data_IF_105714220717
#
_entry.id   IF_105714220717
#
_cell.length_a   1.000
_cell.length_b   1.000
_cell.length_c   1.000
_cell.angle_alpha   90.00
_cell.angle_beta   90.00
_cell.angle_gamma   90.00
#
_symmetry.space_group_name_H-M   'P 1'
#
loop_
_entity.id
_entity.type
_entity.pdbx_description
1 polymer ?
#
# COMPACT_ATOMS: atom_id res chain seq x y z
N UNK A 1 -4.05 50.27 9.00
CA UNK A 1 -4.82 49.29 8.90
C UNK A 1 -6.03 49.79 7.81
N UNK A 2 -7.11 50.74 8.48
CA UNK A 2 -7.69 51.23 7.89
C UNK A 2 -7.57 51.72 6.33
N UNK A 3 -6.63 52.13 6.11
CA UNK A 3 -6.54 52.79 4.87
C UNK A 3 -6.36 52.12 3.81
N UNK A 4 -5.29 50.82 4.06
CA UNK A 4 -5.11 49.71 2.74
C UNK A 4 -5.82 48.54 3.41
N UNK A 5 -6.21 48.05 4.31
CA UNK A 5 -6.62 47.07 4.38
C UNK A 5 -8.67 47.32 4.77
N UNK A 6 -9.13 48.24 4.78
CA UNK A 6 -10.05 48.97 4.42
C UNK A 6 -10.63 48.58 6.04
N UNK A 7 -11.77 49.54 5.81
CA UNK A 7 -12.64 49.73 7.24
C UNK A 7 -14.04 49.51 6.56
N UNK A 8 -14.84 48.66 7.09
CA UNK A 8 -16.38 48.28 7.01
C UNK A 8 -16.71 49.29 7.59
N UNK A 9 -17.69 50.55 6.35
CA UNK A 9 -18.58 51.54 6.77
C UNK A 9 -19.85 51.23 7.08
N UNK A 10 -20.80 50.28 6.53
CA UNK A 10 -22.23 49.91 6.12
C UNK A 10 -22.02 48.25 6.16
N UNK A 11 -22.45 48.12 6.42
CA UNK A 11 -23.13 46.43 6.15
C UNK A 11 -24.50 46.25 5.94
N UNK A 12 -25.02 46.20 4.60
CA UNK A 12 -26.54 46.19 4.05
C UNK A 12 -27.20 44.91 2.99
N UNK A 13 -28.28 44.83 3.56
CA UNK A 13 -28.71 43.55 2.57
C UNK A 13 -28.99 44.28 1.67
N UNK A 14 -28.81 42.84 0.44
CA UNK A 14 -29.62 42.94 -1.10
C UNK A 14 -29.92 42.13 -1.57
N UNK A 15 -31.57 42.29 -1.66
CA UNK A 15 -32.45 40.71 -1.70
C UNK A 15 -32.05 39.76 -0.84
N UNK A 16 -31.30 38.68 -0.98
CA UNK A 16 -31.07 37.46 0.00
C UNK A 16 -29.35 38.10 0.64
N UNK A 17 -28.64 38.57 -0.02
CA UNK A 17 -27.18 38.54 -0.12
C UNK A 17 -27.03 39.74 0.98
N UNK A 18 -25.67 39.49 1.90
CA UNK A 18 -25.19 40.52 2.79
C UNK A 18 -24.11 41.25 2.08
N UNK A 19 -24.29 42.77 1.90
CA UNK A 19 -22.82 43.15 0.96
C UNK A 19 -22.67 44.16 2.15
N UNK A 20 -21.32 43.76 2.54
CA UNK A 20 -20.10 44.64 3.19
C UNK A 20 -19.61 45.51 2.08
N UNK A 21 -19.84 47.23 2.47
CA UNK A 21 -19.46 48.37 1.99
C UNK A 21 -17.59 48.96 2.89
N UNK A 22 -16.92 48.97 2.12
CA UNK A 22 -15.67 49.11 2.75
C UNK A 22 -15.22 50.15 2.20
N UNK A 23 -14.79 50.82 3.39
CA UNK A 23 -14.08 52.36 2.62
C UNK A 23 -12.45 52.46 3.04
N UNK A 24 -11.85 52.51 1.70
CA UNK A 24 -10.22 52.25 1.78
C UNK A 24 -10.06 53.41 0.79
N UNK A 25 -8.34 53.20 0.57
CA UNK A 25 -7.63 54.12 -0.28
C UNK A 25 -7.77 53.72 -1.34
N UNK A 26 -7.65 54.63 -2.69
CA UNK A 26 -7.75 53.83 -3.65
C UNK A 26 -6.62 53.17 -4.03
N UNK A 27 -6.87 52.14 -4.99
CA UNK A 27 -5.89 51.14 -5.51
C UNK A 27 -3.97 51.38 -5.89
N UNK A 28 -4.13 52.53 -7.00
CA UNK A 28 -2.91 53.20 -6.98
C UNK A 28 -1.88 54.21 -5.93
N UNK A 29 -3.05 54.22 -4.81
CA UNK A 29 -2.18 54.89 -3.52
C UNK A 29 -1.87 53.41 -3.42
N UNK A 30 -2.82 52.52 -2.54
CA UNK A 30 -2.24 51.18 -2.06
C UNK A 30 -0.91 50.89 -2.65
N UNK A 31 -0.78 50.51 -3.64
CA UNK A 31 0.35 49.90 -4.27
C UNK A 31 2.15 50.73 -4.13
N UNK A 32 1.60 51.84 -3.87
CA UNK A 32 2.73 52.62 -3.46
C UNK A 32 3.21 52.98 -2.01
N UNK A 33 4.71 52.29 -1.70
CA UNK A 33 5.17 52.15 -0.63
C UNK A 33 5.78 53.83 0.16
N UNK A 34 5.66 54.44 -1.00
CA UNK A 34 5.80 55.93 -1.02
C UNK A 34 4.56 56.50 -0.32
N UNK A 35 2.74 55.99 -0.38
CA UNK A 35 1.64 56.19 0.53
C UNK A 35 1.94 56.18 1.91
N UNK A 36 2.61 55.36 2.28
CA UNK A 36 2.68 55.34 3.75
C UNK A 36 3.65 56.46 4.56
N UNK A 37 4.63 57.09 4.01
CA UNK A 37 5.62 58.60 4.70
C UNK A 37 4.27 59.62 4.40
N UNK A 38 3.30 59.31 3.87
CA UNK A 38 2.61 60.79 3.24
C UNK A 38 1.09 60.50 4.03
N UNK A 39 1.20 59.57 4.83
CA UNK A 39 -0.24 59.19 6.10
C UNK A 39 -0.18 59.94 6.63
N UNK A 40 -1.31 60.73 7.17
CA UNK A 40 -1.22 61.56 8.45
C UNK A 40 -2.39 60.82 9.50
N UNK A 41 -2.12 60.49 10.98
CA UNK A 41 -2.53 60.36 12.09
C UNK A 41 -2.97 61.49 12.97
N UNK A 42 -3.92 61.46 13.59
CA UNK A 42 -4.54 62.05 14.44
C UNK A 42 -4.07 62.17 15.47
N UNK A 43 -3.44 62.96 16.80
CA UNK A 43 -2.75 62.66 17.66
C UNK A 43 -4.04 63.40 18.45
N UNK A 44 -3.70 62.92 20.06
CA UNK A 44 -4.78 63.52 20.98
C UNK A 44 -5.19 64.86 20.89
N UNK A 45 -4.30 65.73 20.99
CA UNK A 45 -4.04 67.31 20.62
C UNK A 45 -5.36 67.87 19.31
N UNK A 46 -5.53 66.79 18.54
CA UNK A 46 -6.60 67.18 17.25
C UNK A 46 -5.93 67.40 16.42
N UNK A 47 -4.69 67.75 16.16
CA UNK A 47 -4.13 68.02 15.13
C UNK A 47 -3.26 66.71 14.38
N UNK A 48 -3.31 66.97 13.27
CA UNK A 48 -3.01 65.76 12.26
C UNK A 48 -1.42 66.01 11.84
N UNK A 49 -0.10 64.76 12.13
CA UNK A 49 0.59 64.29 12.03
C UNK A 49 1.00 63.72 10.60
N UNK A 50 2.28 63.58 9.99
CA UNK A 50 3.08 62.66 9.04
C UNK A 50 2.87 61.45 9.95
N UNK A 51 2.80 60.05 9.70
CA UNK A 51 3.15 58.88 10.45
C UNK A 51 4.47 58.90 10.81
N UNK A 52 5.28 59.66 9.64
CA UNK A 52 7.28 59.33 10.02
C UNK A 52 7.29 60.26 11.19
N UNK A 53 6.85 60.62 11.60
CA UNK A 53 6.99 61.91 13.09
C UNK A 53 6.98 61.25 14.07
N UNK A 54 6.14 59.87 14.08
CA UNK A 54 5.60 59.70 14.77
C UNK A 54 6.46 58.27 15.27
N UNK A 55 6.47 57.26 14.34
CA UNK A 55 7.19 56.31 14.18
C UNK A 55 8.33 56.09 13.18
N UNK A 56 9.27 55.28 13.25
CA UNK A 56 10.01 54.92 12.09
C UNK A 56 9.97 53.60 11.56
N UNK A 57 9.87 53.73 9.84
CA UNK A 57 9.48 52.96 8.94
C UNK A 57 10.97 51.95 8.40
N UNK A 58 10.59 50.77 8.91
CA UNK A 58 11.58 49.74 8.56
C UNK A 58 11.39 49.38 7.45
N UNK A 59 12.38 48.45 6.63
CA UNK A 59 12.38 47.44 5.58
C UNK A 59 12.73 46.60 6.14
N UNK A 60 12.15 45.17 5.93
CA UNK A 60 12.72 43.81 5.94
C UNK A 60 12.25 42.99 4.73
N UNK A 61 12.84 42.33 4.13
CA UNK A 61 12.23 40.86 3.65
C UNK A 61 12.16 39.54 4.45
N UNK A 62 10.63 39.30 4.77
CA UNK A 62 10.27 38.58 5.45
C UNK A 62 9.51 37.00 4.47
N UNK A 63 9.20 36.38 5.36
CA UNK A 63 8.28 34.69 4.57
C UNK A 63 7.17 35.43 4.19
N UNK A 64 6.31 35.23 2.76
CA UNK A 64 5.25 35.38 2.95
C UNK A 64 4.25 34.72 3.64
N UNK A 65 4.70 33.29 3.60
CA UNK A 65 4.25 32.16 4.64
C UNK A 65 5.10 31.85 5.72
N UNK A 66 4.26 30.91 6.65
CA UNK A 66 5.22 30.03 7.90
C UNK A 66 4.34 28.91 7.36
N UNK A 67 4.77 27.96 6.83
CA UNK A 67 4.45 26.37 6.33
C UNK A 67 5.13 25.35 8.20
N UNK A 68 4.36 25.05 8.44
CA UNK A 68 4.73 23.92 9.67
C UNK A 68 4.47 22.50 9.12
N UNK A 69 5.19 21.74 9.46
CA UNK A 69 4.96 19.93 9.46
C UNK A 69 4.73 19.77 10.95
N UNK A 70 4.21 18.58 10.91
CA UNK A 70 4.10 17.82 12.92
C UNK A 70 4.48 19.29 13.89
N UNK A 71 4.30 20.26 13.53
CA UNK A 71 4.18 21.76 14.41
C UNK A 71 5.39 22.15 14.66
N UNK A 72 6.72 21.94 13.49
CA UNK A 72 7.34 22.40 13.69
C UNK A 72 7.73 23.61 12.17
N UNK A 73 8.55 24.58 12.33
CA UNK A 73 8.88 25.08 10.85
C UNK A 73 9.40 24.41 9.47
N UNK A 74 8.76 24.73 8.56
CA UNK A 74 9.17 23.45 7.11
C UNK A 74 9.14 24.79 5.83
N UNK A 75 10.23 23.72 5.24
CA UNK A 75 10.26 24.60 3.76
C UNK A 75 9.93 22.83 3.14
N UNK A 76 8.65 23.45 2.07
CA UNK A 76 8.37 22.26 1.23
C UNK A 76 9.26 22.44 -0.15
N UNK A 77 10.13 21.26 -0.44
CA UNK A 77 10.66 21.19 -1.92
C UNK A 77 9.83 20.11 -2.95
N UNK A 78 9.69 20.83 -3.73
CA UNK A 78 9.09 20.06 -5.08
C UNK A 78 9.78 20.28 -6.55
N UNK A 79 9.80 18.95 -7.13
CA UNK A 79 10.97 18.36 -8.49
C UNK A 79 9.99 17.84 -8.92
N UNK A 80 9.71 18.02 -10.63
CA UNK A 80 8.99 17.20 -11.92
C UNK A 80 10.37 15.91 -12.14
N UNK A 81 9.64 15.26 -12.13
CA UNK A 81 10.44 13.62 -12.62
C UNK A 81 10.22 13.35 -13.83
N UNK A 82 11.47 12.61 -14.36
CA UNK A 82 11.39 12.72 -15.77
C UNK A 82 11.20 11.16 -15.94
N UNK A 83 10.17 10.26 -15.73
CA UNK A 83 10.47 8.60 -15.50
C UNK A 83 10.30 7.88 -16.70
N UNK A 84 10.73 8.60 -17.55
CA UNK A 84 11.95 7.67 -18.62
C UNK A 84 13.14 7.26 -18.56
N UNK A 85 13.89 8.35 -17.67
CA UNK A 85 15.39 8.29 -17.52
C UNK A 85 15.29 7.68 -16.32
N UNK A 86 14.31 7.51 -15.22
CA UNK A 86 14.90 7.51 -13.66
C UNK A 86 13.30 6.78 -12.47
N UNK A 87 13.36 6.12 -11.93
CA UNK A 87 12.40 5.72 -11.25
C UNK A 87 12.42 6.82 -10.24
N UNK A 88 11.15 7.24 -9.29
CA UNK A 88 11.12 7.46 -8.11
C UNK A 88 11.97 6.60 -6.87
N UNK A 89 11.71 5.62 -6.66
CA UNK A 89 12.63 5.01 -5.75
C UNK A 89 14.03 5.50 -5.96
N UNK A 90 14.39 5.17 -7.07
CA UNK A 90 16.05 5.32 -7.20
C UNK A 90 16.42 6.64 -6.68
N UNK A 91 16.05 7.86 -7.39
CA UNK A 91 16.48 8.80 -6.98
C UNK A 91 15.87 9.11 -5.22
N UNK A 92 14.80 8.62 -4.48
CA UNK A 92 14.58 8.61 -3.37
C UNK A 92 15.69 8.34 -2.32
N UNK A 93 16.20 7.11 -3.26
CA UNK A 93 17.28 6.18 -2.36
C UNK A 93 18.76 6.73 -2.92
N UNK A 94 19.31 8.01 -3.84
CA UNK A 94 20.31 8.26 -4.03
C UNK A 94 20.33 9.67 -3.00
N UNK A 95 19.26 10.41 -2.77
CA UNK A 95 18.89 11.16 -1.80
C UNK A 95 19.34 10.87 -0.50
N UNK A 96 18.41 10.03 0.13
CA UNK A 96 18.67 9.36 1.36
C UNK A 96 20.82 8.84 1.70
N UNK A 97 21.06 8.35 0.39
CA UNK A 97 22.26 7.84 0.94
C UNK A 97 23.43 9.00 0.69
N UNK A 98 23.29 10.14 0.13
CA UNK A 98 24.01 10.64 -0.14
C UNK A 98 23.88 12.44 0.05
N UNK A 99 22.98 13.17 -0.51
CA UNK A 99 22.55 14.90 -0.18
C UNK A 99 21.92 15.13 1.15
N UNK A 100 21.27 14.25 1.14
CA UNK A 100 20.14 14.77 2.39
C UNK A 100 20.85 14.45 3.67
N UNK A 101 21.25 13.64 4.04
CA UNK A 101 22.20 13.29 5.54
C UNK A 101 23.36 14.62 5.21
N UNK A 102 23.76 14.70 4.75
CA UNK A 102 24.73 15.83 4.45
C UNK A 102 24.09 16.97 4.73
N UNK A 103 23.26 17.85 4.16
CA UNK A 103 22.64 19.01 4.36
C UNK A 103 21.74 18.64 6.04
N UNK A 104 21.28 17.79 6.20
CA UNK A 104 20.88 17.69 7.61
C UNK A 104 21.41 17.73 8.15
N UNK A 105 22.78 17.24 8.40
CA UNK A 105 24.14 17.53 9.30
C UNK A 105 24.52 18.85 9.49
N UNK A 106 24.98 19.60 8.23
CA UNK A 106 25.20 20.87 8.33
C UNK A 106 24.50 22.07 8.76
N UNK A 107 23.12 21.61 8.15
CA UNK A 107 22.17 22.49 8.75
C UNK A 107 21.20 22.17 10.05
N UNK A 108 21.55 21.45 11.03
CA UNK A 108 20.94 20.38 11.52
C UNK A 108 18.97 20.41 11.23
N UNK A 109 18.89 20.21 10.67
CA UNK A 109 17.48 19.89 9.59
C UNK A 109 16.94 18.46 9.87
N UNK A 110 15.54 18.72 10.01
CA UNK A 110 15.02 16.83 10.09
C UNK A 110 14.64 16.96 8.07
N UNK A 111 14.18 16.36 7.30
CA UNK A 111 14.17 15.87 6.57
C UNK A 111 13.06 14.54 6.86
N UNK A 112 11.94 15.25 5.66
CA UNK A 112 11.08 13.59 5.34
C UNK A 112 10.21 13.62 4.35
N UNK A 113 10.26 12.60 3.23
CA UNK A 113 9.44 12.78 2.17
C UNK A 113 7.76 12.87 2.16
N UNK A 114 7.57 13.80 1.75
CA UNK A 114 5.70 13.95 1.76
C UNK A 114 5.31 13.52 0.67
N UNK A 115 3.54 13.22 0.73
CA UNK A 115 3.05 13.08 -0.60
C UNK A 115 3.10 11.89 -0.87
N UNK A 116 2.89 11.04 -2.39
CA UNK A 116 2.48 9.44 -2.50
C UNK A 116 4.01 8.61 -2.35
N UNK A 117 5.23 9.47 -2.04
CA UNK A 117 5.96 8.73 -1.06
C UNK A 117 5.68 8.60 0.09
N UNK A 118 5.02 9.12 1.01
CA UNK A 118 4.58 9.06 2.04
C UNK A 118 3.64 8.10 2.28
N UNK A 119 2.71 8.14 1.11
CA UNK A 119 1.31 7.66 1.47
C UNK A 119 1.74 5.71 1.00
N UNK A 120 2.83 5.84 -0.25
CA UNK A 120 3.11 4.21 -0.55
C UNK A 120 3.88 3.37 0.46
N UNK A 121 5.13 4.37 1.05
CA UNK A 121 5.30 3.52 2.93
C UNK A 121 4.30 3.33 3.66
N UNK A 122 3.75 4.12 3.77
CA UNK A 122 2.34 4.00 4.65
C UNK A 122 1.72 2.51 4.50
N UNK A 123 1.23 2.75 3.14
CA UNK A 123 0.12 1.71 2.72
C UNK A 123 1.19 -0.21 2.73
N UNK A 124 2.50 0.40 2.08
CA UNK A 124 2.97 -0.91 2.50
C UNK A 124 3.72 -1.50 3.74
N UNK A 125 3.80 -0.44 4.76
CA UNK A 125 3.89 -0.99 6.14
C UNK A 125 2.70 -1.82 6.69
N UNK A 126 1.34 -1.00 6.35
CA UNK A 126 0.08 -1.44 6.73
C UNK A 126 -0.56 -2.96 6.18
N UNK A 127 0.59 -3.38 4.53
CA UNK A 127 0.33 -4.32 4.00
C UNK A 127 1.10 -5.51 4.48
N UNK A 128 1.98 -5.24 4.69
CA UNK A 128 2.92 -6.19 5.20
C UNK A 128 2.44 -6.02 7.07
N UNK A 129 1.66 -5.70 7.52
CA UNK A 129 1.36 -6.27 8.98
C UNK A 129 0.09 -6.81 8.31
N UNK A 130 -0.78 -6.15 7.84
CA UNK A 130 -2.11 -7.34 7.12
C UNK A 130 -1.68 -8.79 6.62
N UNK A 131 -0.41 -8.86 5.97
CA UNK A 131 0.06 -10.00 5.61
C UNK A 131 0.24 -11.20 7.01
N UNK A 132 1.11 -10.44 7.08
CA UNK A 132 1.19 -11.30 9.10
C UNK A 132 0.32 -11.77 9.67
N UNK A 133 -0.72 -10.69 9.73
CA UNK A 133 -1.79 -10.96 10.15
C UNK A 133 -3.08 -11.73 9.56
N UNK A 134 -2.92 -11.97 8.53
CA UNK A 134 -3.75 -12.22 7.72
C UNK A 134 -2.90 -13.99 7.53
N UNK A 135 -2.14 -14.13 7.34
CA UNK A 135 -1.22 -15.12 7.47
C UNK A 135 -1.44 -16.16 8.95
N UNK A 136 -1.47 -15.34 9.84
CA UNK A 136 -2.05 -16.09 11.02
C UNK A 136 -3.12 -16.53 11.56
N UNK A 137 -3.84 -15.63 11.18
CA UNK A 137 -5.38 -16.13 11.13
C UNK A 137 -5.99 -17.33 10.33
N UNK A 138 -5.56 -17.05 9.02
CA UNK A 138 -5.39 -18.46 8.03
C UNK A 138 -5.30 -19.75 8.79
N UNK A 139 -3.80 -19.48 9.33
CA UNK A 139 -3.10 -20.56 10.14
C UNK A 139 -4.49 -21.00 11.21
N UNK A 140 -4.35 -20.16 12.13
CA UNK A 140 -5.37 -20.72 13.15
C UNK A 140 -6.65 -21.19 12.47
N UNK A 141 -7.28 -20.81 11.44
CA UNK A 141 -8.63 -21.15 10.94
C UNK A 141 -8.23 -22.27 10.56
N UNK A 142 -7.27 -23.06 9.55
CA UNK A 142 -6.99 -24.33 8.89
C UNK A 142 -6.63 -25.25 10.31
N UNK A 143 -5.76 -24.61 11.27
CA UNK A 143 -5.29 -25.65 12.51
C UNK A 143 -6.32 -26.25 13.38
N UNK A 144 -7.93 -25.26 13.10
CA UNK A 144 -9.02 -25.66 13.50
C UNK A 144 -9.25 -26.40 12.76
N UNK A 145 -9.72 -26.30 10.94
CA UNK A 145 -10.47 -27.24 10.38
C UNK A 145 -9.79 -28.44 9.73
N UNK A 146 -8.86 -28.44 10.48
CA UNK A 146 -8.15 -29.95 10.32
C UNK A 146 -8.04 -30.84 11.22
N UNK A 147 -7.49 -30.07 12.40
CA UNK A 147 -7.55 -30.91 13.69
C UNK A 147 -6.19 -30.98 13.96
N UNK A 148 -5.11 -29.73 13.39
CA UNK A 148 -4.11 -30.33 13.09
C UNK A 148 -3.08 -29.19 13.01
N UNK A 149 -1.99 -29.42 13.82
CA UNK A 149 -0.59 -27.84 13.84
C UNK A 149 -0.12 -27.75 12.44
N UNK A 150 0.13 -29.81 11.79
CA UNK A 150 1.14 -28.93 10.91
C UNK A 150 0.47 -29.14 9.14
N UNK A 151 -0.92 -29.76 9.37
CA UNK A 151 -1.58 -29.70 8.05
C UNK A 151 -1.61 -28.36 6.98
N UNK A 152 -1.54 -27.41 7.98
CA UNK A 152 -2.03 -25.69 7.97
C UNK A 152 -0.47 -25.35 7.29
N UNK A 153 0.15 -25.80 7.46
CA UNK A 153 2.06 -25.46 7.16
C UNK A 153 2.18 -26.06 6.00
N UNK A 154 1.30 -27.47 5.40
CA UNK A 154 1.93 -28.01 4.27
C UNK A 154 0.71 -26.75 3.57
N UNK A 155 -0.34 -26.82 3.59
CA UNK A 155 -1.29 -25.78 2.77
C UNK A 155 -0.71 -24.51 2.16
N UNK A 156 -0.12 -23.39 3.49
CA UNK A 156 0.29 -22.48 3.34
C UNK A 156 1.84 -22.31 2.31
N UNK A 157 2.48 -23.47 2.65
CA UNK A 157 3.89 -23.67 1.75
C UNK A 157 3.09 -23.50 -0.04
N UNK A 158 2.12 -23.36 -0.21
CA UNK A 158 2.12 -23.07 -1.64
C UNK A 158 2.06 -21.60 -1.99
N UNK A 159 1.96 -20.64 -1.04
CA UNK A 159 2.25 -19.41 -0.61
C UNK A 159 3.47 -18.78 -1.52
N UNK A 160 4.47 -19.01 -1.36
CA UNK A 160 5.52 -18.77 -2.35
C UNK A 160 5.46 -19.00 -3.33
N UNK A 161 5.33 -20.47 -4.02
CA UNK A 161 5.37 -20.32 -5.34
C UNK A 161 4.42 -19.74 -6.06
N UNK A 162 3.12 -19.08 -5.66
CA UNK A 162 1.86 -18.80 -6.41
C UNK A 162 2.59 -17.38 -6.55
N UNK A 163 3.36 -17.03 -5.37
CA UNK A 163 4.66 -15.46 -5.78
C UNK A 163 5.64 -15.40 -6.84
N UNK A 164 6.16 -16.99 -7.08
CA UNK A 164 7.03 -16.79 -8.25
C UNK A 164 6.00 -16.42 -9.35
N UNK A 165 5.58 -17.31 -9.87
CA UNK A 165 4.20 -17.17 -10.78
C UNK A 165 3.97 -15.54 -11.10
N UNK A 166 2.97 -15.19 -10.45
CA UNK A 166 3.34 -13.53 -9.99
C UNK A 166 4.19 -12.52 -10.48
N UNK A 167 5.72 -12.97 -9.91
CA UNK A 167 6.62 -12.61 -10.50
C UNK A 167 7.21 -12.63 -11.81
N UNK A 168 7.06 -14.34 -12.36
CA UNK A 168 7.44 -14.19 -13.63
C UNK A 168 6.51 -13.56 -14.85
N UNK A 169 5.16 -13.51 -14.43
CA UNK A 169 4.35 -12.69 -15.47
C UNK A 169 3.97 -11.14 -15.34
N UNK A 170 4.51 -10.22 -14.19
CA UNK A 170 4.91 -9.27 -14.27
C UNK A 170 6.24 -8.57 -15.25
N UNK A 171 7.20 -9.83 -14.98
CA UNK A 171 8.26 -9.77 -15.77
C UNK A 171 7.97 -10.11 -17.17
N UNK A 172 7.43 -11.06 -17.53
CA UNK A 172 6.61 -11.47 -19.18
C UNK A 172 6.02 -10.25 -19.57
N UNK A 173 4.82 -9.59 -18.88
CA UNK A 173 4.33 -8.12 -19.31
C UNK A 173 5.03 -7.23 -19.28
N UNK A 174 6.38 -6.62 -18.55
CA UNK A 174 7.32 -5.55 -19.04
C UNK A 174 6.70 -4.68 -17.80
N UNK A 175 5.85 -5.72 -16.55
CA UNK A 175 5.12 -4.28 -15.64
C UNK A 175 5.82 -4.53 -14.51
N UNK A 176 6.14 -3.24 -13.78
CA UNK A 176 6.59 -2.82 -12.46
C UNK A 176 5.94 -3.28 -11.58
N UNK A 177 6.10 -4.13 -10.27
CA UNK A 177 5.30 -4.55 -9.09
C UNK A 177 5.10 -2.58 -8.86
N UNK A 178 3.75 -2.82 -8.38
CA UNK A 178 3.18 -1.90 -7.85
C UNK A 178 2.30 -2.18 -6.53
N UNK A 179 1.68 -1.39 -5.73
CA UNK A 179 0.75 -1.88 -4.79
C UNK A 179 -0.67 -2.61 -5.16
N UNK A 180 -0.68 -2.62 -6.35
CA UNK A 180 -1.80 -3.34 -6.79
C UNK A 180 -1.66 -4.28 -7.15
N UNK A 181 -0.03 -4.89 -7.82
CA UNK A 181 0.26 -6.44 -7.87
C UNK A 181 0.58 -6.75 -5.99
N UNK A 182 0.24 -6.28 -5.26
CA UNK A 182 1.07 -6.91 -3.83
C UNK A 182 -0.39 -6.89 -3.25
N UNK A 183 -1.60 -6.31 -3.75
CA UNK A 183 -3.32 -6.50 -3.71
C UNK A 183 -3.36 -7.96 -4.31
N UNK A 184 -2.97 -7.79 -5.48
CA UNK A 184 -3.27 -8.95 -6.46
C UNK A 184 -2.80 -10.53 -5.64
N UNK A 185 -1.44 -10.17 -4.94
CA UNK A 185 -1.01 -11.48 -4.19
C UNK A 185 -1.15 -11.54 -3.12
N UNK A 186 -1.79 -10.69 -2.28
CA UNK A 186 -2.45 -10.94 -0.88
C UNK A 186 -3.81 -11.64 -1.04
N UNK A 187 -4.61 -11.09 -1.91
CA UNK A 187 -5.99 -11.83 -2.60
C UNK A 187 -5.75 -13.35 -3.37
N UNK A 188 -4.48 -13.69 -4.09
CA UNK A 188 -4.49 -14.82 -4.64
C UNK A 188 -3.65 -15.82 -3.58
N UNK A 189 -3.36 -15.39 -2.39
CA UNK A 189 -2.63 -16.32 -1.23
C UNK A 189 -4.07 -17.08 -1.07
N UNK A 190 -5.05 -16.50 -1.17
CA UNK A 190 -6.52 -17.42 -0.40
C UNK A 190 -7.36 -18.06 -1.27
N UNK A 191 -6.58 -17.76 -2.99
CA UNK A 191 -7.14 -18.80 -3.84
C UNK A 191 -6.39 -19.88 -3.98
N UNK A 192 -4.92 -19.38 -3.67
CA UNK A 192 -4.05 -20.62 -4.14
C UNK A 192 -4.49 -21.68 -2.65
N UNK A 193 -4.36 -21.43 -1.70
CA UNK A 193 -4.68 -22.11 -0.32
C UNK A 193 -6.38 -22.62 -0.69
N UNK A 194 -7.05 -22.33 -1.19
CA UNK A 194 -8.38 -23.01 -0.85
C UNK A 194 -8.24 -24.71 -2.37
N UNK A 195 -7.39 -24.55 -3.21
CA UNK A 195 -6.83 -24.95 -4.37
C UNK A 195 -6.42 -26.60 -3.30
N UNK A 196 -5.37 -26.24 -2.31
CA UNK A 196 -4.67 -26.55 -1.17
C UNK A 196 -5.01 -27.62 -0.26
N UNK A 197 -6.43 -26.85 0.41
CA UNK A 197 -7.08 -27.22 1.80
C UNK A 197 -8.02 -28.54 0.71
N UNK A 198 -8.68 -28.33 -0.48
CA UNK A 198 -9.35 -29.47 -0.62
C UNK A 198 -8.41 -30.38 -0.88
N UNK A 199 -7.48 -30.41 -1.72
CA UNK A 199 -6.79 -31.88 -1.98
C UNK A 199 -5.98 -32.32 -0.35
N UNK A 200 -5.89 -31.92 0.35
CA UNK A 200 -5.44 -32.11 1.79
C UNK A 200 -6.68 -32.95 2.24
N UNK A 201 -7.70 -32.11 2.36
CA UNK A 201 -9.28 -32.45 3.12
C UNK A 201 -9.43 -34.23 2.21
N UNK A 202 -9.45 -33.58 0.75
CA UNK A 202 -9.61 -35.60 0.20
C UNK A 202 -8.62 -36.42 0.39
N UNK A 203 -7.24 -35.76 0.60
CA UNK A 203 -6.35 -37.15 1.48
C UNK A 203 -6.58 -37.59 2.32
N UNK A 204 -7.02 -36.66 3.87
CA UNK A 204 -7.38 -37.44 5.08
C UNK A 204 -8.48 -37.82 4.49
N UNK A 205 -9.37 -37.88 4.28
CA UNK A 205 -10.72 -38.76 3.58
C UNK A 205 -10.32 -39.72 3.06
N UNK A 206 -9.30 -40.03 2.17
CA UNK A 206 -8.68 -41.72 1.91
C UNK A 206 -7.61 -42.40 2.67
N UNK A 207 -6.97 -41.32 3.46
CA UNK A 207 -6.22 -41.96 4.76
C UNK A 207 -7.47 -42.98 5.77
N UNK A 208 -8.53 -41.80 5.67
CA UNK A 208 -9.91 -42.40 7.35
C UNK A 208 -10.42 -43.72 6.39
N UNK A 209 -10.33 -44.57 5.16
CA UNK A 209 -10.77 -45.31 4.83
C UNK A 209 -9.74 -46.49 4.40
N UNK A 210 -8.50 -46.24 5.11
CA UNK A 210 -7.81 -47.17 5.39
C UNK A 210 -7.01 -47.39 4.26
N UNK A 211 -6.88 -46.31 3.13
CA UNK A 211 -5.44 -46.67 1.74
C UNK A 211 -4.54 -45.79 2.57
N UNK A 212 -3.41 -46.75 2.28
CA UNK A 212 -1.72 -46.45 2.14
C UNK A 212 -1.42 -45.19 1.70
N UNK A 213 -0.45 -44.49 2.87
CA UNK A 213 -0.08 -42.97 1.68
C UNK A 213 -0.21 -43.03 0.78
N UNK A 214 0.42 -43.75 -0.57
CA UNK A 214 0.56 -43.52 -1.89
C UNK A 214 -0.32 -43.21 -2.39
N UNK A 215 -1.26 -44.42 -2.01
CA UNK A 215 -2.55 -44.95 -2.63
C UNK A 215 -3.72 -43.58 -2.83
N UNK A 216 -3.70 -43.45 -1.22
CA UNK A 216 -4.50 -41.78 -1.24
C UNK A 216 -4.08 -40.75 -1.70
N UNK A 217 -2.57 -40.72 -1.62
CA UNK A 217 -2.68 -39.54 -2.52
C UNK A 217 -2.62 -39.62 -3.75
N UNK A 218 -2.23 -40.63 -4.84
CA UNK A 218 -2.35 -40.75 -5.78
C UNK A 218 -4.38 -40.65 -6.23
N UNK A 219 -5.04 -41.46 -5.40
CA UNK A 219 -6.53 -41.35 -5.58
C UNK A 219 -6.91 -39.69 -5.10
N UNK A 220 -6.32 -38.68 -4.18
CA UNK A 220 -6.97 -37.75 -3.94
C UNK A 220 -6.06 -36.58 -5.31
N UNK A 221 -5.19 -36.87 -5.46
CA UNK A 221 -4.57 -36.01 -7.11
C UNK A 221 -5.67 -36.34 -8.10
N UNK A 222 -5.66 -37.29 -8.54
CA UNK A 222 -6.70 -37.63 -9.72
C UNK A 222 -7.98 -37.53 -9.61
N UNK A 223 -8.64 -37.20 -8.46
CA UNK A 223 -9.53 -36.70 -8.32
C UNK A 223 -9.54 -35.02 -8.25
N UNK A 224 -8.79 -34.53 -7.79
CA UNK A 224 -9.05 -32.80 -8.07
C UNK A 224 -8.23 -32.76 -9.41
N UNK A 225 -7.65 -33.19 -9.81
CA UNK A 225 -6.61 -32.19 -11.06
C UNK A 225 -8.03 -31.34 -11.97
N UNK A 226 -8.91 -32.62 -12.10
CA UNK A 226 -10.49 -31.64 -12.91
C UNK A 226 -10.81 -30.23 -12.16
N UNK A 227 -10.89 -30.35 -11.14
CA UNK A 227 -11.52 -29.14 -10.36
C UNK A 227 -10.56 -27.93 -9.95
N UNK A 228 -9.45 -28.45 -9.54
CA UNK A 228 -8.22 -27.62 -9.04
C UNK A 228 -8.11 -26.83 -10.73
N UNK A 229 -8.09 -27.55 -12.10
CA UNK A 229 -7.75 -26.98 -13.13
C UNK A 229 -9.20 -25.92 -13.50
N UNK A 230 -10.15 -26.76 -13.46
CA UNK A 230 -11.28 -26.07 -13.73
C UNK A 230 -11.66 -24.34 -12.69
N UNK A 231 -11.52 -24.35 -11.61
CA UNK A 231 -11.48 -23.69 -11.13
C UNK A 231 -10.27 -22.14 -11.21
N UNK A 232 -9.33 -22.66 -11.33
CA UNK A 232 -7.80 -22.03 -11.59
C UNK A 232 -8.23 -21.44 -13.15
N UNK A 233 -8.43 -21.61 -14.42
CA UNK A 233 -8.77 -21.41 -15.92
C UNK A 233 -10.25 -20.82 -15.72
N UNK A 234 -11.11 -20.61 -14.85
CA UNK A 234 -11.92 -19.99 -14.84
C UNK A 234 -12.18 -18.68 -14.03
N UNK A 235 -10.88 -18.77 -13.04
CA UNK A 235 -10.43 -16.99 -12.83
C UNK A 235 -9.44 -16.51 -13.40
N UNK A 236 -8.52 -17.20 -14.43
CA UNK A 236 -7.36 -16.64 -15.56
C UNK A 236 -8.16 -16.14 -16.69
N UNK A 237 -9.45 -17.04 -17.08
CA UNK A 237 -10.32 -16.57 -18.17
C UNK A 237 -11.06 -15.85 -17.99
N UNK A 238 -11.55 -15.38 -16.64
CA UNK A 238 -12.17 -14.18 -16.28
C UNK A 238 -11.52 -12.71 -16.12
N UNK A 239 -10.28 -12.24 -16.05
CA UNK A 239 -9.23 -12.14 -15.33
C UNK A 239 -8.50 -11.64 -16.98
N UNK A 240 -8.74 -12.65 -17.51
CA UNK A 240 -8.13 -12.31 -19.44
C UNK A 240 -8.82 -11.20 -20.06
N UNK A 241 -10.06 -11.05 -19.86
CA UNK A 241 -10.11 -9.61 -20.88
C UNK A 241 -9.71 -8.09 -20.22
N UNK A 242 -9.32 -8.16 -19.23
CA UNK A 242 -8.84 -7.15 -18.31
C UNK A 242 -7.40 -7.02 -18.66
N UNK A 243 -6.30 -8.13 -19.13
CA UNK A 243 -5.00 -8.51 -19.25
C UNK A 243 -4.78 -7.41 -20.95
N UNK A 244 -5.90 -7.63 -21.53
CA UNK A 244 -5.78 -6.86 -22.92
C UNK A 244 -6.41 -5.92 -22.94
N UNK A 245 -7.33 -4.96 -21.66
CA UNK A 245 -7.50 -3.36 -22.10
C UNK A 245 -7.11 -2.80 -21.98
N UNK A 246 -7.69 -2.05 -23.11
CA UNK A 246 -6.41 -0.93 -23.40
C UNK A 246 -6.99 0.76 -22.78
N UNK A 247 -7.86 0.88 -21.68
CA UNK A 247 -8.39 1.93 -21.25
C UNK A 247 -7.49 2.40 -19.96
N UNK A 248 -7.49 3.76 -20.11
CA UNK A 248 -6.63 4.55 -19.23
C UNK A 248 -7.09 4.00 -17.65
N UNK A 249 -8.65 3.89 -17.56
CA UNK A 249 -9.17 3.37 -16.21
C UNK A 249 -8.87 1.88 -16.23
N UNK A 250 -8.50 1.02 -16.93
CA UNK A 250 -8.09 -0.61 -16.99
C UNK A 250 -6.83 -0.84 -16.92
N UNK A 251 -5.63 0.04 -17.04
CA UNK A 251 -4.47 0.63 -16.87
C UNK A 251 -3.97 0.20 -15.62
N UNK A 252 -4.63 0.75 -14.56
CA UNK A 252 -4.55 0.66 -12.96
C UNK A 252 -4.47 -0.65 -12.42
N UNK A 253 -5.68 -1.73 -12.67
CA UNK A 253 -5.93 -2.67 -12.46
C UNK A 253 -5.61 -3.88 -13.55
N UNK A 254 -4.86 -3.66 -14.35
CA UNK A 254 -3.81 -4.56 -15.09
C UNK A 254 -2.70 -5.45 -14.18
N UNK A 255 -1.85 -4.94 -13.39
CA UNK A 255 -0.64 -5.55 -12.49
C UNK A 255 -1.45 -6.26 -11.56
N UNK A 256 -2.51 -5.62 -11.26
CA UNK A 256 -3.24 -6.64 -9.79
C UNK A 256 -4.06 -8.16 -10.92
N UNK A 257 -4.24 -7.92 -12.05
CA UNK A 257 -4.65 -8.92 -12.65
C UNK A 257 -3.60 -10.18 -12.89
N UNK A 258 -2.78 -9.52 -13.86
CA UNK A 258 -1.17 -9.53 -13.75
C UNK A 258 -0.99 -10.86 -12.37
N UNK A 259 -0.75 -10.69 -11.16
CA UNK A 259 -0.17 -11.29 -10.17
C UNK A 259 -1.44 -12.09 -9.84
N UNK A 260 -2.30 -12.32 -10.22
CA UNK A 260 -3.76 -13.06 -9.72
C UNK A 260 -3.50 -14.21 -11.30
N UNK A 261 -3.76 -13.60 -12.85
CA UNK A 261 -3.37 -15.02 -13.42
C UNK A 261 -2.08 -15.65 -13.47
N UNK A 262 -0.91 -14.99 -13.61
CA UNK A 262 0.11 -15.64 -13.72
C UNK A 262 0.22 -16.69 -12.61
N UNK A 263 0.37 -15.90 -11.30
CA UNK A 263 0.20 -16.51 -10.21
C UNK A 263 -0.43 -17.98 -9.72
N UNK A 264 -1.69 -17.86 -10.01
CA UNK A 264 -2.52 -18.88 -10.38
C UNK A 264 -2.38 -19.85 -11.58
N UNK A 265 -2.00 -19.62 -12.29
CA UNK A 265 -1.37 -20.43 -13.40
C UNK A 265 -0.09 -21.51 -13.22
N UNK A 266 0.80 -21.00 -12.66
CA UNK A 266 2.24 -21.73 -12.21
C UNK A 266 1.53 -22.35 -10.94
N UNK A 267 0.67 -21.81 -10.15
CA UNK A 267 0.56 -22.53 -8.95
C UNK A 267 -0.08 -23.35 -8.80
N UNK A 268 -1.34 -23.85 -10.02
CA UNK A 268 -2.04 -24.59 -9.89
C UNK A 268 -1.62 -26.07 -10.46
N UNK A 269 -0.46 -25.78 -11.39
CA UNK A 269 0.12 -26.90 -11.56
C UNK A 269 1.10 -27.55 -10.31
N UNK A 270 1.82 -26.69 -9.40
CA UNK A 270 2.83 -26.68 -8.66
C UNK A 270 2.02 -27.14 -7.12
N UNK A 271 0.52 -26.55 -7.29
CA UNK A 271 -0.23 -27.48 -6.11
C UNK A 271 -0.13 -28.62 -6.21
N UNK A 272 -0.44 -29.44 -7.72
CA UNK A 272 -0.86 -31.17 -7.94
C UNK A 272 0.64 -31.68 -7.65
N UNK A 273 1.75 -31.21 -7.29
CA UNK A 273 2.57 -31.60 -7.30
C UNK A 273 3.41 -31.85 -6.11
N UNK A 274 3.66 -30.61 -5.62
CA UNK A 274 4.13 -30.21 -4.27
C UNK A 274 3.79 -30.28 -3.07
N UNK A 275 2.13 -30.05 -3.00
CA UNK A 275 1.75 -30.48 -1.82
C UNK A 275 1.73 -32.06 -1.67
N UNK A 276 1.51 -32.80 -2.51
CA UNK A 276 1.32 -33.98 -2.35
C UNK A 276 2.69 -34.91 -2.22
N UNK A 277 3.98 -34.14 -2.60
CA UNK A 277 4.97 -34.14 -2.25
C UNK A 277 5.93 -34.12 -0.73
N UNK A 278 4.48 -32.90 -0.34
CA UNK A 278 5.07 -32.55 1.16
C UNK A 278 4.02 -33.50 2.23
N UNK A 279 3.34 -33.52 1.82
CA UNK A 279 2.43 -34.62 2.51
C UNK A 279 2.88 -35.84 2.42
N UNK A 280 3.33 -36.69 1.74
CA UNK A 280 4.33 -37.79 1.58
C UNK A 280 5.69 -37.51 2.42
N UNK A 281 6.46 -36.80 2.06
CA UNK A 281 7.46 -35.96 3.33
C UNK A 281 7.00 -36.68 4.48
N UNK A 282 6.06 -35.54 5.17
CA UNK A 282 5.50 -35.17 6.68
C UNK A 282 5.19 -36.86 7.35
N UNK A 283 4.64 -37.46 6.00
CA UNK A 283 3.72 -39.03 7.06
C UNK A 283 5.02 -39.65 6.85
N UNK A 284 5.89 -40.09 5.94
CA UNK A 284 6.65 -40.54 6.31
C UNK A 284 7.78 -40.48 6.89
N UNK A 285 8.25 -39.45 7.46
CA UNK A 285 8.93 -38.62 9.03
C UNK A 285 7.98 -39.17 10.03
N UNK A 286 6.91 -38.86 10.19
CA UNK A 286 6.24 -39.47 11.12
C UNK A 286 6.07 -40.63 11.84
N UNK A 287 6.23 -41.97 10.63
CA UNK A 287 6.06 -43.35 10.38
C UNK A 287 7.76 -43.46 10.92
N UNK A 288 8.29 -43.01 10.66
CA UNK A 288 10.08 -43.33 10.96
C UNK A 288 10.30 -42.72 12.65
N UNK A 289 9.30 -41.69 13.10
CA UNK A 289 9.26 -42.06 14.30
C UNK A 289 8.88 -42.17 14.82
N UNK A 290 7.81 -42.99 14.34
CA UNK A 290 7.04 -43.35 15.70
C UNK A 290 7.54 -45.18 15.85
N UNK A 291 7.81 -45.42 14.69
CA UNK A 291 8.68 -46.74 14.54
C UNK A 291 9.89 -46.99 15.56
N UNK A 292 10.69 -46.13 15.54
CA UNK A 292 11.76 -44.99 16.50
C UNK A 292 11.34 -45.53 17.62
N UNK A 293 10.22 -44.90 18.17
CA UNK A 293 9.50 -44.97 19.47
C UNK A 293 8.97 -46.20 19.73
N UNK A 294 8.51 -47.29 19.21
CA UNK A 294 7.57 -48.71 19.35
C UNK A 294 6.47 -48.29 19.26
N UNK A 295 5.66 -46.98 18.69
CA UNK A 295 4.55 -46.70 18.59
C UNK A 295 3.61 -46.69 17.42
N UNK A 296 2.46 -47.07 17.46
CA UNK A 296 1.80 -47.02 15.94
C UNK A 296 1.84 -46.03 15.49
N UNK A 297 1.86 -45.18 14.16
CA UNK A 297 1.74 -43.72 13.82
C UNK A 297 0.40 -43.65 13.11
N UNK A 298 -0.56 -42.90 14.23
CA UNK A 298 -1.98 -42.42 13.58
C UNK A 298 -1.74 -41.52 12.29
N UNK A 299 -2.96 -42.02 11.60
CA UNK A 299 -2.87 -41.23 10.63
C UNK A 299 -2.85 -39.94 10.62
N UNK A 300 -2.56 -38.44 9.98
CA UNK A 300 -3.13 -36.80 10.08
C UNK A 300 -4.12 -36.68 10.56
N UNK A 301 -4.89 -35.90 11.74
CA UNK A 301 -6.20 -35.34 11.62
C UNK A 301 -7.17 -36.61 12.38
N UNK A 302 -6.58 -37.89 12.53
CA UNK A 302 -7.28 -38.47 13.78
C UNK A 302 -7.88 -37.68 14.56
N UNK A 303 -9.14 -37.76 15.45
CA UNK A 303 -9.43 -37.02 16.61
C UNK A 303 -8.50 -37.23 17.45
N UNK A 304 -7.57 -36.47 18.28
CA UNK A 304 -7.86 -36.78 19.73
C UNK A 304 -8.43 -36.97 20.36
#
# INVERSE_FOLDING_TARGET
>A
RAAFDGRIAQIYQDGRDEVEVRVQLPQDQRERLSTLSRITIRVPDGRFVPLTQVMNLDHRQGFQALRHAEGRLAVEVTSGLNTRVSTTDQILTSLEAEALPDIASRYNVRYSFEGRAADQRETLGDMQTGLVIGLALMYVVLAWVFASWSLPLIVMAIIPFALVGALLGHWLMGLQLTILSLFGLFGLSGIVVNNAIILVAFYNQQRKKGLDITDALNEAAVQRVRAVMLTSLTTIGGLLPLLFETSLQAQFLIPMATSIAFGLGLSTLLVLLVVPALLSWLEQFREWRARRHGEMAEPIGAPE
#
